data_IF_795477625973
#
_entry.id   IF_795477625973
#
_cell.length_a   1.000
_cell.length_b   1.000
_cell.length_c   1.000
_cell.angle_alpha   90.00
_cell.angle_beta   90.00
_cell.angle_gamma   90.00
#
_symmetry.space_group_name_H-M   'P 1'
#
loop_
_entity.id
_entity.type
_entity.pdbx_description
1 polymer ?
#
# COMPACT_ATOMS: atom_id res chain seq x y z
N UNK A 1 16.43 -6.47 -11.84
CA UNK A 1 15.44 -6.18 -10.55
C UNK A 1 14.38 -5.50 -10.57
N UNK A 2 14.28 -4.42 -10.45
CA UNK A 2 13.42 -3.32 -11.05
C UNK A 2 12.76 -3.62 -12.21
N UNK A 3 11.37 -4.06 -12.60
CA UNK A 3 10.58 -4.35 -13.48
C UNK A 3 9.33 -3.59 -13.72
N UNK A 4 9.10 -3.00 -14.91
CA UNK A 4 7.67 -2.59 -14.80
C UNK A 4 6.21 -3.17 -14.42
N UNK A 5 5.20 -2.67 -13.32
CA UNK A 5 4.38 -3.37 -12.89
C UNK A 5 4.14 -4.59 -13.60
N UNK A 6 3.32 -4.13 -15.02
CA UNK A 6 2.62 -5.11 -15.74
C UNK A 6 3.08 -6.53 -15.87
N UNK A 7 5.09 -6.65 -15.54
CA UNK A 7 5.88 -7.27 -16.14
C UNK A 7 6.06 -8.53 -14.82
N UNK A 8 5.47 -7.93 -13.60
CA UNK A 8 5.61 -8.77 -12.18
C UNK A 8 4.05 -10.21 -12.59
N UNK A 9 4.89 -11.06 -12.30
CA UNK A 9 3.34 -12.27 -12.08
C UNK A 9 2.25 -11.77 -11.02
N UNK A 10 1.07 -12.38 -11.55
CA UNK A 10 -0.50 -11.95 -10.68
C UNK A 10 -0.25 -12.83 -9.29
N UNK A 11 0.76 -13.79 -9.23
CA UNK A 11 0.70 -14.79 -8.01
C UNK A 11 1.79 -13.97 -7.06
N UNK A 12 2.34 -12.49 -7.17
CA UNK A 12 3.58 -11.85 -6.65
C UNK A 12 3.14 -11.22 -6.04
N UNK A 13 3.80 -11.44 -4.52
CA UNK A 13 3.80 -10.91 -3.27
C UNK A 13 3.30 -9.18 -3.29
N UNK A 14 2.54 -8.34 -2.57
CA UNK A 14 1.99 -7.44 -2.65
C UNK A 14 2.47 -6.67 -1.06
N UNK A 15 2.96 -5.80 -0.69
CA UNK A 15 2.92 -4.96 0.25
C UNK A 15 1.83 -3.17 0.17
N UNK A 16 0.77 -3.03 0.65
CA UNK A 16 0.06 -1.83 0.77
C UNK A 16 0.39 -1.09 1.90
N UNK A 17 1.41 0.18 1.59
CA UNK A 17 2.01 0.80 2.92
C UNK A 17 1.27 2.34 2.86
N UNK A 18 -0.30 2.04 3.77
CA UNK A 18 -0.75 3.64 3.70
C UNK A 18 -0.29 4.92 4.56
N UNK A 19 0.01 5.86 3.74
CA UNK A 19 0.76 7.02 5.03
C UNK A 19 -0.66 7.42 5.51
N UNK A 20 0.21 8.00 6.68
CA UNK A 20 -1.17 8.80 7.79
C UNK A 20 -1.15 10.11 7.11
N UNK A 21 -0.82 10.74 5.93
CA UNK A 21 -0.94 12.03 5.41
C UNK A 21 -0.76 11.79 4.16
N UNK A 22 -1.04 12.88 3.26
CA UNK A 22 -0.82 12.62 1.79
C UNK A 22 0.55 13.37 2.07
N UNK A 23 1.48 12.61 0.56
CA UNK A 23 2.46 13.19 0.75
C UNK A 23 2.33 14.56 -0.18
N UNK A 24 3.80 15.81 -0.02
CA UNK A 24 3.36 17.02 -1.07
C UNK A 24 3.92 16.45 -2.37
N UNK A 25 3.15 16.97 -3.64
CA UNK A 25 4.15 17.03 -4.98
C UNK A 25 5.69 17.41 -4.51
N UNK A 26 6.37 17.87 -4.27
CA UNK A 26 7.77 18.36 -4.08
C UNK A 26 8.32 17.03 -3.49
N UNK A 27 7.92 16.12 -2.71
CA UNK A 27 8.62 15.00 -2.11
C UNK A 27 8.25 13.68 -2.70
N UNK A 28 7.62 13.76 -3.73
CA UNK A 28 7.17 12.51 -4.32
C UNK A 28 8.37 12.25 -5.41
N UNK A 29 9.38 13.22 -5.88
CA UNK A 29 10.30 12.91 -7.06
C UNK A 29 11.15 11.99 -5.79
N UNK A 30 11.79 12.61 -4.92
CA UNK A 30 12.69 11.91 -4.15
C UNK A 30 12.41 10.99 -3.43
N UNK A 31 10.94 10.41 -3.05
CA UNK A 31 10.74 9.56 -2.74
C UNK A 31 10.84 7.90 -3.46
N UNK A 32 10.54 8.84 -4.83
CA UNK A 32 10.16 7.79 -6.06
C UNK A 32 11.82 7.27 -6.17
N UNK A 33 12.60 8.01 -6.45
CA UNK A 33 14.29 7.58 -6.31
C UNK A 33 14.93 6.91 -5.39
N UNK A 34 14.37 7.06 -4.02
CA UNK A 34 14.50 6.23 -2.72
C UNK A 34 14.33 4.73 -3.02
N UNK A 35 12.62 4.72 -3.30
CA UNK A 35 12.24 3.45 -3.68
C UNK A 35 13.37 2.42 -4.94
N UNK A 36 13.35 3.26 -6.08
CA UNK A 36 13.92 2.65 -7.10
C UNK A 36 15.74 2.36 -6.68
N UNK A 37 16.37 3.00 -5.90
CA UNK A 37 17.58 2.35 -5.16
C UNK A 37 17.34 1.87 -4.19
N UNK A 38 16.12 1.19 -3.67
CA UNK A 38 16.36 0.12 -2.95
C UNK A 38 16.09 -1.06 -3.40
N UNK A 39 14.79 -0.91 -4.17
CA UNK A 39 14.68 -2.00 -5.63
C UNK A 39 16.09 -2.76 -6.17
N UNK A 40 16.59 -1.50 -6.77
CA UNK A 40 17.86 -1.86 -7.28
C UNK A 40 19.02 -3.18 -6.31
N UNK A 41 18.43 -2.25 -5.27
CA UNK A 41 19.97 -3.24 -3.94
C UNK A 41 19.20 -4.31 -3.19
N UNK A 42 18.01 -4.42 -3.32
CA UNK A 42 17.43 -5.45 -2.28
C UNK A 42 17.62 -6.84 -2.21
N UNK A 43 17.75 -7.40 -2.95
CA UNK A 43 17.95 -8.61 -3.22
C UNK A 43 19.43 -8.80 -4.53
N UNK A 44 20.48 -7.91 -4.54
CA UNK A 44 21.43 -7.95 -5.27
C UNK A 44 22.31 -9.23 -5.90
N UNK A 45 22.55 -10.30 -4.74
CA UNK A 45 22.56 -11.45 -5.10
C UNK A 45 22.07 -12.44 -5.79
N UNK A 46 20.71 -12.25 -5.87
CA UNK A 46 19.42 -12.76 -7.21
C UNK A 46 19.53 -11.83 -8.25
N UNK A 47 20.05 -12.31 -9.36
CA UNK A 47 19.98 -11.99 -10.44
C UNK A 47 18.35 -11.83 -11.40
N UNK A 48 17.95 -13.47 -10.78
CA UNK A 48 16.44 -13.58 -11.37
C UNK A 48 15.42 -12.56 -10.66
N UNK A 49 15.55 -12.08 -9.51
CA UNK A 49 14.52 -11.69 -8.84
C UNK A 49 14.09 -10.22 -9.36
N UNK A 50 13.35 -10.25 -9.38
CA UNK A 50 12.01 -9.12 -9.96
C UNK A 50 10.93 -8.61 -8.95
N UNK A 51 11.11 -7.07 -8.94
CA UNK A 51 10.24 -6.49 -8.20
C UNK A 51 10.11 -5.04 -8.48
N UNK A 52 8.79 -4.50 -8.06
CA UNK A 52 7.88 -3.35 -8.89
C UNK A 52 7.72 -2.64 -7.82
N UNK A 53 7.03 -1.50 -7.96
CA UNK A 53 6.28 -0.29 -6.99
C UNK A 53 5.68 -0.18 -7.92
N UNK A 54 4.23 0.11 -7.15
CA UNK A 54 3.42 1.95 -7.88
C UNK A 54 3.24 2.35 -6.28
N UNK A 55 3.18 4.08 -6.49
CA UNK A 55 3.02 5.20 -5.65
C UNK A 55 1.60 6.09 -6.11
N UNK A 56 0.37 5.66 -5.38
CA UNK A 56 -0.73 6.22 -5.94
C UNK A 56 -0.86 7.02 -4.89
N UNK A 57 -2.11 7.50 -5.29
CA UNK A 57 -3.05 8.90 -4.39
C UNK A 57 -2.01 9.80 -3.49
N UNK A 58 -0.98 9.51 -4.29
CA UNK A 58 0.11 10.62 -3.20
C UNK A 58 0.30 10.36 -2.30
N UNK A 59 -0.30 8.76 -1.39
CA UNK A 59 -0.35 7.87 -0.12
C UNK A 59 0.29 6.96 -0.04
N UNK A 60 -0.09 6.00 -1.19
CA UNK A 60 -0.06 4.63 -0.73
C UNK A 60 1.41 4.36 -1.58
N UNK A 61 2.33 3.84 -0.74
CA UNK A 61 3.41 3.02 -1.29
C UNK A 61 2.84 1.46 -1.38
N UNK A 62 2.98 1.05 -2.59
CA UNK A 62 3.19 -0.13 -3.11
C UNK A 62 4.19 -0.98 -3.27
N UNK A 63 4.72 -2.12 -2.92
CA UNK A 63 5.62 -2.57 -3.46
C UNK A 63 5.41 -3.80 -3.68
N UNK A 64 5.51 -4.89 -4.72
CA UNK A 64 5.85 -6.26 -5.32
C UNK A 64 7.04 -6.80 -5.15
N UNK A 65 6.88 -8.31 -5.12
CA UNK A 65 8.51 -8.91 -5.66
C UNK A 65 7.58 -10.14 -5.98
N UNK A 66 8.98 -11.25 -6.80
CA UNK A 66 8.48 -11.92 -7.48
C UNK A 66 8.75 -13.16 -5.93
N UNK A 67 8.42 -13.73 -5.35
CA UNK A 67 8.26 -14.03 -3.93
C UNK A 67 8.14 -15.59 -4.53
N UNK A 68 7.64 -15.98 -5.48
CA UNK A 68 7.49 -17.67 -6.25
C UNK A 68 8.35 -17.66 -7.10
N UNK A 69 9.10 -17.26 -7.75
CA UNK A 69 10.52 -17.69 -8.36
C UNK A 69 11.60 -17.58 -7.69
N UNK A 70 11.66 -16.39 -7.02
CA UNK A 70 12.51 -16.08 -5.84
C UNK A 70 11.99 -15.96 -4.58
N UNK A 71 12.09 -17.01 -3.65
CA UNK A 71 11.79 -16.84 -2.46
C UNK A 71 12.60 -15.58 -1.51
N UNK A 72 11.66 -14.94 -0.80
CA UNK A 72 12.23 -13.76 0.00
C UNK A 72 12.67 -14.65 1.48
N UNK A 73 13.86 -14.42 2.09
CA UNK A 73 14.48 -14.83 3.23
C UNK A 73 13.97 -13.63 3.94
N UNK A 74 13.79 -14.08 5.58
CA UNK A 74 13.42 -13.26 6.70
C UNK A 74 14.38 -11.90 6.29
N UNK A 75 15.73 -11.89 6.11
CA UNK A 75 16.54 -10.89 5.95
C UNK A 75 16.08 -9.79 4.77
N UNK A 76 15.35 -10.34 3.96
CA UNK A 76 15.41 -9.69 2.45
C UNK A 76 13.77 -8.17 2.91
N UNK A 77 12.96 -9.33 4.08
CA UNK A 77 11.57 -8.85 4.44
C UNK A 77 12.22 -7.79 5.57
N UNK A 78 13.31 -8.11 6.43
CA UNK A 78 13.85 -7.32 6.93
C UNK A 78 14.21 -5.68 6.83
N UNK A 79 15.22 -6.24 5.29
CA UNK A 79 15.76 -5.14 4.69
C UNK A 79 15.00 -4.32 4.24
N UNK A 80 13.13 -4.93 4.01
CA UNK A 80 12.24 -4.07 3.15
C UNK A 80 11.46 -3.35 4.35
N UNK A 81 10.89 -3.60 5.09
CA UNK A 81 10.67 -3.22 6.50
C UNK A 81 11.88 -1.95 7.24
N UNK A 82 12.68 -2.35 7.16
CA UNK A 82 13.95 -0.95 7.14
C UNK A 82 14.29 0.39 6.56
N UNK A 83 13.56 -0.09 5.32
CA UNK A 83 13.83 0.68 4.18
C UNK A 83 12.70 2.14 4.13
N UNK A 84 11.15 1.07 4.68
CA UNK A 84 9.66 1.63 5.29
C UNK A 84 9.73 2.46 6.52
N UNK A 85 10.77 2.22 7.28
CA UNK A 85 10.93 2.67 8.31
C UNK A 85 11.79 4.26 8.34
N UNK A 86 12.80 4.02 7.42
CA UNK A 86 13.82 5.56 6.82
C UNK A 86 12.68 6.41 6.33
N UNK A 87 11.37 6.11 5.19
CA UNK A 87 10.78 7.04 5.16
C UNK A 87 10.01 7.52 5.75
N UNK A 88 9.45 7.13 7.00
CA UNK A 88 8.17 7.14 7.99
C UNK A 88 9.14 8.23 8.89
N UNK A 89 10.32 7.75 8.74
CA UNK A 89 11.51 8.91 9.88
C UNK A 89 11.48 10.41 8.84
N UNK A 90 11.93 10.16 7.83
CA UNK A 90 12.57 11.21 6.71
C UNK A 90 11.20 12.00 6.85
N UNK A 91 10.16 11.77 6.61
CA UNK A 91 9.11 12.24 6.16
C UNK A 91 7.69 12.80 7.28
N UNK A 92 8.40 12.35 8.44
CA UNK A 92 7.40 12.13 9.60
C UNK A 92 5.83 11.63 9.45
N UNK A 93 5.83 10.40 8.45
CA UNK A 93 4.66 9.56 8.54
C UNK A 93 4.43 8.57 8.73
N UNK A 94 3.11 7.82 8.64
CA UNK A 94 3.00 6.59 9.04
C UNK A 94 2.72 5.99 8.65
N UNK A 95 3.23 4.77 7.80
CA UNK A 95 3.54 3.87 6.58
C UNK A 95 2.66 2.32 6.97
N UNK A 96 3.29 1.71 8.38
CA UNK A 96 2.91 0.48 8.52
C UNK A 96 1.92 0.10 9.31
N UNK A 97 1.22 1.30 9.64
CA UNK A 97 -0.01 1.22 10.52
C UNK A 97 -1.40 0.95 9.11
N UNK A 98 -1.65 -0.22 9.11
CA UNK A 98 -2.57 -0.49 8.02
C UNK A 98 -3.67 -0.76 8.47
N UNK A 99 -3.87 -0.63 10.22
CA UNK A 99 -4.96 -0.61 10.92
C UNK A 99 -6.12 0.63 10.38
N UNK A 100 -5.40 1.89 9.75
CA UNK A 100 -6.19 3.16 9.90
C UNK A 100 -6.93 3.02 8.17
N UNK A 101 -8.03 3.68 7.75
CA UNK A 101 -8.71 3.72 7.19
C UNK A 101 -8.81 4.65 6.04
N UNK A 102 -8.60 4.30 4.98
CA UNK A 102 -8.72 5.26 3.46
C UNK A 102 -9.92 4.56 3.20
N UNK A 103 -10.60 5.99 2.56
CA UNK A 103 -11.60 5.95 1.84
C UNK A 103 -11.91 6.94 0.85
N UNK A 104 -12.54 6.41 -0.19
CA UNK A 104 -12.94 7.80 -1.45
C UNK A 104 -13.99 8.69 -1.04
N UNK A 105 -13.97 9.64 -1.17
CA UNK A 105 -14.91 10.89 -0.62
C UNK A 105 -15.11 12.32 -1.83
N UNK A 106 -15.37 11.75 -2.96
CA UNK A 106 -15.60 12.45 -4.17
C UNK A 106 -14.27 11.76 -4.74
N UNK A 107 -13.14 12.67 -5.15
CA UNK A 107 -12.04 12.35 -6.01
C UNK A 107 -11.03 12.54 -5.02
N UNK A 108 -11.37 12.13 -3.75
CA UNK A 108 -10.03 12.08 -3.01
C UNK A 108 -10.13 11.31 -2.07
N UNK A 109 -8.71 10.78 -1.38
CA UNK A 109 -8.71 9.55 -0.76
C UNK A 109 -8.60 10.47 0.79
N UNK A 110 -9.36 9.98 1.55
CA UNK A 110 -9.06 10.56 3.09
C UNK A 110 -8.49 9.28 3.49
N UNK A 111 -8.40 9.50 4.84
CA UNK A 111 -7.46 9.04 6.31
C UNK A 111 -8.12 8.78 7.21
N UNK A 112 -8.72 7.88 7.95
CA UNK A 112 -9.10 8.33 9.66
C UNK A 112 -9.01 6.95 10.33
N UNK A 113 -8.74 7.15 11.49
CA UNK A 113 -8.90 6.06 12.68
C UNK A 113 -10.26 5.42 12.53
N UNK A 114 -10.12 4.16 12.99
CA UNK A 114 -11.66 3.26 12.79
C UNK A 114 -12.83 4.19 13.90
N UNK A 115 -12.55 4.72 14.44
CA UNK A 115 -13.50 5.51 15.75
C UNK A 115 -13.75 6.56 14.67
N UNK A 116 -13.32 7.37 14.04
CA UNK A 116 -13.79 8.59 13.47
C UNK A 116 -14.22 7.96 12.29
N UNK A 117 -13.96 7.08 11.51
CA UNK A 117 -14.89 6.37 10.21
C UNK A 117 -15.91 5.97 10.98
N UNK A 118 -16.44 5.10 11.83
CA UNK A 118 -17.40 4.89 12.12
C UNK A 118 -18.33 6.03 12.69
N UNK A 119 -17.99 7.12 12.94
CA UNK A 119 -18.69 8.20 13.42
C UNK A 119 -19.21 8.71 11.77
N UNK A 120 -18.72 8.46 10.49
CA UNK A 120 -19.07 8.84 9.44
C UNK A 120 -19.84 8.37 8.77
N UNK A 121 -19.84 6.45 9.21
CA UNK A 121 -20.98 6.01 8.82
C UNK A 121 -22.17 5.99 9.74
N UNK A 122 -22.14 6.28 10.91
CA UNK A 122 -23.54 6.60 11.79
C UNK A 122 -24.54 8.09 11.37
N UNK A 123 -23.29 9.31 11.21
CA UNK A 123 -24.19 10.37 10.56
C UNK A 123 -24.31 10.22 8.57
N UNK A 124 -24.24 8.83 8.29
CA UNK A 124 -24.42 8.90 6.93
C UNK A 124 -23.69 9.62 5.77
N UNK A 125 -22.54 10.28 6.32
CA UNK A 125 -21.28 10.67 5.13
C UNK A 125 -20.74 9.50 4.51
N UNK A 126 -20.79 8.11 4.57
CA UNK A 126 -20.61 7.20 4.25
C UNK A 126 -21.56 6.30 3.88
N UNK A 127 -21.59 5.50 3.19
CA UNK A 127 -22.80 4.73 2.92
C UNK A 127 -22.39 3.23 2.22
N UNK A 128 -22.84 1.81 2.25
CA UNK A 128 -21.87 0.57 1.86
C UNK A 128 -21.60 1.13 0.67
N UNK A 129 -21.78 1.53 -0.73
CA UNK A 129 -21.38 2.11 -1.52
C UNK A 129 -20.24 2.53 -1.32
N UNK A 130 -20.05 3.02 -0.63
CA UNK A 130 -18.30 4.12 -0.39
C UNK A 130 -17.43 3.40 -0.49
N UNK A 131 -16.29 3.91 -1.57
CA UNK A 131 -15.53 2.92 -1.59
C UNK A 131 -14.40 2.94 -0.45
N UNK A 132 -13.29 1.81 -0.49
CA UNK A 132 -12.62 2.03 0.53
C UNK A 132 -10.88 1.10 0.11
N UNK A 133 -9.94 0.88 0.53
CA UNK A 133 -8.62 0.45 0.52
C UNK A 133 -8.27 -0.27 1.23
N UNK A 134 -8.93 -1.71 1.11
CA UNK A 134 -8.23 -3.18 1.75
C UNK A 134 -6.48 -3.14 1.86
N UNK A 135 -5.94 -2.42 3.03
CA UNK A 135 -4.71 -2.76 2.53
C UNK A 135 -4.04 -4.28 3.41
N UNK A 136 -4.58 -5.15 3.42
CA UNK A 136 -4.05 -6.31 3.59
C UNK A 136 -4.21 -7.76 2.45
N UNK A 137 -4.45 -7.27 1.34
CA UNK A 137 -4.49 -7.57 0.26
C UNK A 137 -2.83 -8.48 0.15
N UNK A 138 -2.66 -9.52 -0.23
CA UNK A 138 -1.45 -9.64 -0.20
C UNK A 138 -0.86 -9.95 -1.88
N UNK A 139 -1.64 -10.20 -2.83
CA UNK A 139 -1.00 -10.57 -4.02
C UNK A 139 -1.19 -9.39 -5.15
N UNK A 140 -0.48 -9.50 -6.35
CA UNK A 140 -0.85 -8.41 -7.49
C UNK A 140 -2.21 -8.59 -7.83
N UNK A 141 -2.82 -10.04 -8.23
CA UNK A 141 -3.83 -10.23 -8.49
C UNK A 141 -4.83 -9.36 -7.56
N UNK A 142 -5.17 -9.90 -6.66
CA UNK A 142 -5.99 -9.28 -5.49
C UNK A 142 -5.85 -7.95 -5.15
N UNK A 143 -4.72 -7.08 -5.20
CA UNK A 143 -3.98 -5.45 -5.57
C UNK A 143 -5.26 -5.12 -6.68
N UNK A 144 -4.87 -5.85 -7.97
CA UNK A 144 -5.46 -5.15 -9.11
C UNK A 144 -7.46 -5.30 -9.04
N UNK A 145 -7.69 -6.32 -8.57
CA UNK A 145 -9.18 -6.65 -8.69
C UNK A 145 -9.85 -6.41 -6.80
N UNK A 146 -9.35 -6.51 -6.08
CA UNK A 146 -9.85 -6.01 -5.21
C UNK A 146 -9.60 -5.02 -3.87
N UNK A 147 -8.27 -4.33 -4.18
CA UNK A 147 -8.15 -3.12 -3.32
C UNK A 147 -9.11 -2.34 -2.98
N UNK A 148 -9.21 -1.70 -4.15
CA UNK A 148 -10.72 -0.57 -4.25
C UNK A 148 -11.94 -1.35 -4.22
N UNK A 149 -12.63 -1.83 -3.34
CA UNK A 149 -14.12 -2.18 -2.49
C UNK A 149 -15.01 -1.66 -2.22
N UNK A 150 -16.14 -1.46 -2.15
CA UNK A 150 -17.32 -0.94 -1.78
C UNK A 150 -17.19 -1.58 0.02
N UNK A 151 -17.78 -0.38 1.05
CA UNK A 151 -17.53 -0.78 2.34
C UNK A 151 -18.76 -2.37 2.15
N UNK A 152 -19.78 -2.49 1.59
CA UNK A 152 -20.86 -3.40 2.36
C UNK A 152 -19.86 -4.67 1.72
N UNK A 153 -18.74 -5.05 1.03
CA UNK A 153 -18.15 -5.80 0.61
C UNK A 153 -17.07 -6.42 1.07
N UNK A 154 -16.78 -4.99 2.28
CA UNK A 154 -15.39 -5.57 2.82
C UNK A 154 -15.49 -5.78 4.13
N UNK A 155 -15.05 -5.83 5.17
CA UNK A 155 -14.97 -6.49 6.40
C UNK A 155 -15.45 -5.18 7.26
N UNK A 156 -15.73 -4.28 6.97
CA UNK A 156 -16.36 -2.67 7.76
C UNK A 156 -17.97 -2.61 7.12
N UNK A 157 -18.63 -3.99 6.16
CA UNK A 157 -20.08 -3.98 6.27
C UNK A 157 -20.63 -4.42 7.60
N UNK A 158 -19.66 -4.49 8.80
CA UNK A 158 -20.29 -5.51 10.26
C UNK A 158 -20.64 -4.09 10.93
N UNK A 159 -20.20 -2.69 10.24
CA UNK A 159 -20.26 -1.61 11.19
C UNK A 159 -21.75 -0.88 10.11
N UNK A 160 -22.42 -0.63 9.12
CA UNK A 160 -23.19 -0.16 8.16
C UNK A 160 -24.85 -0.82 8.79
N UNK A 161 -24.91 -1.62 9.95
CA UNK A 161 -25.97 -1.22 10.51
C UNK A 161 -26.27 -0.74 11.87
#
# INVERSE_FOLDING_TARGET
MFVNFDEIPEDAKVWVYPSSRKFYPNEIPEIEEKIKTFIAEWKADDASFKASYQFLYNRFLVITADDITTPLKNSDIDDSVAFILSLQETYEVALLDRMNICFKQGEFVQYKDLKDFKKLLKNKALTGKSIIFDNLITTKQDFENLWEIPIEESWYSRFLK
#
